data_IF_004004452615
#
_entry.id   IF_004004452615
#
_cell.length_a   1.000
_cell.length_b   1.000
_cell.length_c   1.000
_cell.angle_alpha   90.00
_cell.angle_beta   90.00
_cell.angle_gamma   90.00
#
_symmetry.space_group_name_H-M   'P 1'
#
loop_
_entity.id
_entity.type
_entity.pdbx_description
1 polymer ?
#
# COMPACT_ATOMS: atom_id res chain seq x y z
N UNK A 1 6.10 11.35 -1.12
CA UNK A 1 6.93 13.02 -2.27
C UNK A 1 7.36 12.79 -3.37
N UNK A 2 5.97 13.07 -3.99
CA UNK A 2 7.43 13.35 -5.76
C UNK A 2 8.33 13.75 -5.55
N UNK A 3 9.56 13.53 -6.65
CA UNK A 3 10.88 13.82 -6.89
C UNK A 3 10.72 15.49 -6.89
N UNK A 4 9.94 16.28 -7.33
CA UNK A 4 9.69 17.89 -7.49
C UNK A 4 9.39 18.04 -5.94
N UNK A 5 9.39 17.44 -5.71
CA UNK A 5 8.89 17.88 -3.91
C UNK A 5 7.28 18.53 -4.07
N UNK A 6 6.72 18.52 -5.36
CA UNK A 6 5.52 19.24 -5.17
C UNK A 6 4.23 18.05 -4.76
N UNK A 7 4.24 17.06 -4.62
CA UNK A 7 2.99 16.54 -4.40
C UNK A 7 3.77 15.45 -3.19
N UNK A 8 2.37 15.40 -2.19
CA UNK A 8 2.51 14.10 -1.20
C UNK A 8 1.74 13.29 -1.74
N UNK A 9 1.84 12.28 -1.77
CA UNK A 9 1.27 10.72 -1.38
C UNK A 9 0.91 10.46 -0.25
N UNK A 10 -0.66 10.25 0.63
CA UNK A 10 -0.96 9.78 1.50
C UNK A 10 -2.10 8.55 1.50
N UNK A 11 -1.80 8.14 2.64
CA UNK A 11 -3.33 7.70 2.87
C UNK A 11 -3.91 8.13 3.83
N UNK A 12 -4.95 7.77 3.79
CA UNK A 12 -6.63 8.04 5.28
C UNK A 12 -6.83 6.90 5.57
N UNK A 13 -7.32 7.23 7.68
CA UNK A 13 -8.01 5.75 8.10
C UNK A 13 -8.78 6.34 8.14
N UNK A 14 -9.84 7.06 7.28
CA UNK A 14 -11.62 6.21 6.75
C UNK A 14 -12.00 5.75 6.56
N UNK A 15 -13.51 5.01 7.45
CA UNK A 15 -13.77 3.78 6.87
C UNK A 15 -12.77 2.66 6.81
N UNK A 16 -12.62 2.54 4.97
CA UNK A 16 -11.73 1.74 4.91
C UNK A 16 -10.61 2.11 4.31
N UNK A 17 -10.45 3.27 4.36
CA UNK A 17 -8.99 4.09 3.79
C UNK A 17 -9.37 4.46 2.43
N UNK A 18 -8.12 5.46 1.80
CA UNK A 18 -8.31 5.61 0.52
C UNK A 18 -6.70 6.19 0.64
N UNK A 19 -6.27 6.52 -0.89
CA UNK A 19 -5.04 7.04 -1.03
C UNK A 19 -5.42 8.07 -2.05
N UNK A 20 -4.24 9.07 -1.68
CA UNK A 20 -4.73 10.62 -1.27
C UNK A 20 -3.28 11.52 -2.24
N UNK A 21 -2.94 12.33 -3.22
CA UNK A 21 -2.65 13.07 -4.02
C UNK A 21 -2.58 14.69 -3.32
N UNK A 22 -2.38 15.22 -2.54
CA UNK A 22 -1.85 16.52 -2.28
C UNK A 22 -1.03 17.14 -2.48
N UNK A 23 -1.65 18.51 -3.73
CA UNK A 23 -0.55 19.79 -4.31
C UNK A 23 0.09 20.32 -3.09
N UNK A 24 1.76 20.34 -2.90
CA UNK A 24 1.87 20.99 -1.91
C UNK A 24 2.16 22.66 -2.66
N UNK A 25 2.52 22.83 -4.14
CA UNK A 25 2.60 23.98 -4.34
C UNK A 25 1.67 24.98 -4.66
N UNK A 26 0.04 24.46 -4.02
CA UNK A 26 -0.53 25.57 -4.15
C UNK A 26 -1.61 25.90 -3.09
N UNK A 27 -2.10 26.90 -3.05
CA UNK A 27 -2.89 27.46 -1.96
C UNK A 27 -3.80 26.04 -1.43
N UNK A 28 -4.16 26.35 -0.12
CA UNK A 28 -5.11 25.41 0.34
C UNK A 28 -4.66 23.68 0.12
N UNK A 29 -3.74 23.43 -0.33
CA UNK A 29 -3.50 22.08 -0.59
C UNK A 29 -4.81 20.93 -1.37
N UNK A 30 -5.10 21.38 -2.54
CA UNK A 30 -6.20 20.77 -3.32
C UNK A 30 -5.76 19.34 -3.50
N UNK A 31 -6.93 18.33 -2.39
CA UNK A 31 -6.33 16.77 -2.77
C UNK A 31 -7.22 16.29 -3.76
N UNK A 32 -6.65 15.42 -3.81
CA UNK A 32 -7.25 14.44 -5.34
C UNK A 32 -7.12 12.75 -4.32
N UNK A 33 -8.95 12.29 -4.69
CA UNK A 33 -8.40 10.99 -3.99
C UNK A 33 -8.29 10.26 -5.27
N UNK A 34 -6.78 9.21 -5.48
CA UNK A 34 -6.37 8.31 -6.52
C UNK A 34 -7.27 7.51 -6.67
N UNK A 35 -7.73 6.63 -5.05
CA UNK A 35 -8.25 5.35 -4.66
C UNK A 35 -8.86 5.67 -3.41
N UNK A 36 -10.61 4.89 -3.63
CA UNK A 36 -11.24 4.57 -2.11
C UNK A 36 -11.19 3.39 -1.92
N UNK A 37 -10.89 2.98 -0.81
CA UNK A 37 -11.09 1.49 -0.63
C UNK A 37 -12.60 1.41 -0.06
N UNK A 38 -13.32 0.18 -0.13
CA UNK A 38 -14.32 -0.82 -0.32
C UNK A 38 -13.90 -1.78 0.99
N UNK A 39 -15.37 -1.87 1.99
CA UNK A 39 -15.54 -2.90 2.00
C UNK A 39 -15.08 -3.91 1.18
N UNK A 40 -14.35 -4.70 1.37
CA UNK A 40 -13.86 -5.88 0.67
C UNK A 40 -13.26 -7.42 1.15
N UNK A 41 -13.05 -8.20 0.47
CA UNK A 41 -12.20 -9.16 1.11
C UNK A 41 -10.93 -9.59 0.41
N UNK A 42 -10.48 -8.39 -0.13
CA UNK A 42 -8.95 -8.55 -1.08
C UNK A 42 -7.98 -7.13 -0.76
N UNK A 43 -8.34 -6.35 0.81
CA UNK A 43 -7.59 -6.12 0.93
C UNK A 43 -8.23 -4.28 1.18
N UNK A 44 -7.88 -3.78 2.77
CA UNK A 44 -8.49 -2.52 2.94
C UNK A 44 -7.64 -1.50 4.32
N UNK A 45 -7.71 -0.73 4.48
CA UNK A 45 -6.77 0.02 5.53
C UNK A 45 -5.31 0.23 5.12
N UNK A 46 -5.11 0.84 3.54
CA UNK A 46 -3.45 1.28 3.17
C UNK A 46 -2.91 1.88 4.44
N UNK A 47 -1.75 1.14 4.59
CA UNK A 47 -0.67 1.62 5.79
C UNK A 47 0.48 2.35 5.15
N UNK A 48 0.83 1.90 3.97
CA UNK A 48 2.54 2.80 3.71
C UNK A 48 2.02 2.27 1.71
N UNK A 49 2.93 3.60 1.38
CA UNK A 49 2.85 3.80 0.10
C UNK A 49 4.85 4.31 -0.40
N UNK A 50 4.58 3.67 -1.85
CA UNK A 50 6.33 3.98 -2.01
C UNK A 50 6.04 4.29 -3.58
N UNK A 51 6.67 5.57 -3.97
CA UNK A 51 6.81 6.10 -5.60
C UNK A 51 7.69 5.24 -6.14
N UNK A 52 7.53 4.64 -7.39
CA UNK A 52 8.81 4.50 -8.10
C UNK A 52 9.51 5.64 -8.62
N UNK A 53 10.64 5.21 -9.06
CA UNK A 53 11.44 5.88 -9.50
C UNK A 53 11.25 7.55 -10.65
N UNK A 54 10.46 6.49 -11.62
CA UNK A 54 10.18 7.69 -13.00
C UNK A 54 8.74 8.36 -12.12
N UNK A 55 8.22 8.13 -11.10
CA UNK A 55 7.06 8.71 -10.52
C UNK A 55 5.88 8.54 -11.04
N UNK A 56 5.85 7.32 -11.67
CA UNK A 56 4.35 7.25 -12.57
C UNK A 56 3.73 5.75 -11.82
N UNK A 57 4.31 5.17 -10.81
CA UNK A 57 3.07 4.23 -10.28
C UNK A 57 3.91 4.05 -8.47
N UNK A 58 2.52 4.31 -7.92
CA UNK A 58 2.72 4.31 -6.45
C UNK A 58 2.25 2.70 -6.47
N UNK A 59 3.11 2.23 -5.28
CA UNK A 59 3.20 0.44 -4.88
C UNK A 59 2.80 1.22 -3.06
N UNK A 60 1.70 0.14 -2.80
CA UNK A 60 1.57 0.11 -1.38
C UNK A 60 0.81 -1.03 -0.93
N UNK A 61 0.66 -0.91 0.50
CA UNK A 61 0.42 -2.37 1.07
C UNK A 61 -1.02 -1.64 2.19
N UNK A 62 -1.82 -2.65 2.04
CA UNK A 62 -3.09 -2.75 3.10
C UNK A 62 -2.76 -3.61 4.21
N UNK A 63 -2.64 -3.29 5.47
CA UNK A 63 -2.98 -3.54 6.51
C UNK A 63 -3.94 -4.66 7.10
N UNK A 64 -5.23 -4.90 6.37
CA UNK A 64 -6.18 -5.78 6.45
C UNK A 64 -6.90 -5.74 7.70
N UNK A 65 -6.59 -4.40 8.55
CA UNK A 65 -7.17 -4.55 10.29
C UNK A 65 -7.80 -3.00 9.78
N UNK A 66 -9.25 -3.48 10.74
CA UNK A 66 -10.22 -2.46 10.60
C UNK A 66 -9.78 -2.05 12.30
N UNK A 67 -10.38 -0.41 12.52
CA UNK A 67 -10.13 0.38 13.73
C UNK A 67 -11.19 -0.71 14.97
N UNK A 68 -11.34 -1.71 14.75
CA UNK A 68 -12.78 -2.98 15.76
C UNK A 68 -11.59 -4.16 15.69
N UNK A 69 -10.11 -4.39 15.28
CA UNK A 69 -9.52 -5.41 14.91
C UNK A 69 -10.20 -6.54 14.43
N UNK A 70 -10.63 -6.26 13.52
CA UNK A 70 -11.62 -7.07 12.78
C UNK A 70 -10.22 -7.49 11.04
N UNK A 71 -10.56 -8.93 11.20
CA UNK A 71 -8.99 -9.53 9.96
C UNK A 71 -9.62 -9.69 8.75
N UNK A 72 -8.92 -8.87 7.75
CA UNK A 72 -9.27 -9.00 6.80
C UNK A 72 -7.97 -9.37 5.97
N UNK A 73 -8.02 -9.81 4.58
CA UNK A 73 -6.62 -10.41 3.89
C UNK A 73 -6.26 -8.82 3.46
N UNK A 74 -4.96 -9.00 3.93
CA UNK A 74 -4.32 -7.91 3.53
C UNK A 74 -3.53 -8.18 1.91
N UNK A 75 -3.37 -6.92 1.01
CA UNK A 75 -2.56 -6.91 -0.09
C UNK A 75 -1.47 -6.00 -0.17
N UNK A 76 -0.94 -6.68 -1.17
CA UNK A 76 0.10 -5.54 -2.30
C UNK A 76 -0.96 -5.07 -3.15
N UNK A 77 -0.47 -3.21 -3.53
CA UNK A 77 -1.46 -3.12 -4.68
C UNK A 77 -0.20 -2.11 -5.53
N UNK A 78 -0.62 -1.40 -6.60
CA UNK A 78 0.03 -0.20 -7.01
C UNK A 78 -0.74 0.63 -7.79
N UNK A 79 -1.20 1.57 -7.99
CA UNK A 79 -1.85 2.61 -8.35
C UNK A 79 -0.99 3.11 -9.74
N UNK A 80 -1.04 3.19 -11.33
CA UNK A 80 -0.81 3.94 -11.94
C UNK A 80 -1.29 5.42 -12.29
N UNK A 81 0.15 6.59 -12.35
CA UNK A 81 -0.19 7.87 -11.63
C UNK A 81 -0.60 8.25 -13.46
N UNK A 82 -1.26 8.06 -13.76
CA UNK A 82 -1.71 8.81 -14.83
C UNK A 82 -3.12 9.83 -14.98
N UNK A 83 -3.52 10.27 -15.86
CA UNK A 83 -4.69 11.86 -15.27
C UNK A 83 -5.80 10.86 -14.90
N UNK A 84 -6.13 9.77 -15.57
CA UNK A 84 -7.30 8.63 -14.89
C UNK A 84 -6.47 7.59 -14.08
N UNK A 85 -6.17 7.39 -12.82
CA UNK A 85 -5.94 7.02 -11.91
C UNK A 85 -6.14 5.20 -12.07
N UNK A 86 -5.14 4.47 -12.11
CA UNK A 86 -5.58 3.30 -12.40
C UNK A 86 -4.62 2.29 -10.98
N UNK A 87 -6.26 1.55 -10.54
CA UNK A 87 -5.80 0.66 -9.06
C UNK A 87 -5.50 -0.50 -9.68
N UNK A 88 -4.60 -1.43 -9.43
CA UNK A 88 -4.83 -2.81 -9.32
C UNK A 88 -3.99 -3.62 -7.94
N UNK A 89 -4.29 -4.89 -7.72
CA UNK A 89 -4.20 -5.79 -6.91
C UNK A 89 -2.96 -6.19 -7.42
N UNK A 90 -1.51 -6.65 -6.79
CA UNK A 90 -0.56 -7.57 -7.25
C UNK A 90 -0.38 -8.93 -6.42
N UNK A 91 -0.87 -8.76 -5.42
CA UNK A 91 -0.78 -9.97 -4.51
C UNK A 91 -1.80 -9.58 -3.05
N UNK A 92 -2.01 -10.47 -2.91
CA UNK A 92 -2.91 -11.17 -1.69
C UNK A 92 -2.45 -11.78 -0.52
N UNK A 93 -2.36 -11.57 0.16
CA UNK A 93 -1.79 -12.07 1.58
C UNK A 93 -2.86 -13.22 1.99
N UNK A 94 -2.76 -14.45 1.90
CA UNK A 94 -3.57 -15.24 2.37
C UNK A 94 -3.41 -15.77 3.47
N UNK A 95 -4.36 -15.68 4.47
CA UNK A 95 -4.44 -15.65 5.88
C UNK A 95 -4.65 -17.11 6.50
N UNK A 96 -4.64 -18.16 5.51
CA UNK A 96 -5.33 -19.72 6.04
C UNK A 96 -3.95 -20.40 5.89
N UNK A 97 -3.05 -19.75 5.18
CA UNK A 97 -1.30 -20.66 4.97
C UNK A 97 -0.87 -19.86 6.44
N UNK A 98 0.29 -21.13 6.86
CA UNK A 98 0.75 -21.29 7.91
C UNK A 98 1.75 -20.52 7.54
N UNK A 99 1.94 -19.72 8.75
CA UNK A 99 3.72 -18.43 9.03
C UNK A 99 3.57 -17.60 7.52
N UNK A 100 2.34 -17.35 7.01
CA UNK A 100 2.43 -16.02 6.31
C UNK A 100 2.48 -14.34 6.82
N UNK A 101 2.94 -13.65 6.28
CA UNK A 101 3.34 -12.92 6.77
C UNK A 101 1.44 -12.12 7.09
N UNK A 102 1.37 -11.55 8.22
CA UNK A 102 -0.04 -10.71 8.78
C UNK A 102 0.48 -9.53 9.24
N UNK A 103 -0.71 -8.62 8.93
CA UNK A 103 -0.64 -7.30 9.39
C UNK A 103 0.57 -6.37 8.98
N UNK A 104 1.14 -6.46 7.31
CA UNK A 104 1.98 -6.07 6.45
C UNK A 104 1.88 -4.05 7.46
N UNK A 105 3.21 -3.66 7.74
CA UNK A 105 3.40 -2.46 8.64
C UNK A 105 4.20 -1.43 7.23
N UNK A 106 5.03 -1.71 7.04
CA UNK A 106 6.13 -1.30 5.66
C UNK A 106 6.28 -1.77 4.51
N UNK A 107 6.74 -1.17 3.40
CA UNK A 107 7.41 -1.86 2.12
C UNK A 107 8.30 -0.84 1.39
N UNK A 108 9.34 -1.15 0.67
CA UNK A 108 10.47 -0.43 0.31
C UNK A 108 10.86 -1.07 -1.16
N UNK A 109 11.14 -0.71 -2.01
CA UNK A 109 11.60 -1.37 -3.61
C UNK A 109 12.98 -1.03 -3.25
N UNK A 110 13.59 -2.52 -4.32
CA UNK A 110 14.92 -2.08 -4.43
C UNK A 110 15.74 -1.09 -5.49
N UNK A 111 16.69 -0.83 -5.50
CA UNK A 111 17.25 -0.23 -6.48
C UNK A 111 16.88 -0.10 -7.97
N UNK A 112 16.53 -1.35 -8.32
CA UNK A 112 16.09 -1.91 -9.61
C UNK A 112 14.56 -2.30 -9.47
N UNK A 113 13.94 -1.80 -9.19
CA UNK A 113 12.56 -1.80 -9.13
C UNK A 113 12.04 -3.19 -9.54
N UNK A 114 12.67 -4.12 -9.22
CA UNK A 114 11.72 -5.33 -9.53
C UNK A 114 11.30 -6.41 -8.45
N UNK A 115 11.43 -5.56 -7.34
CA UNK A 115 11.02 -6.46 -5.89
C UNK A 115 10.74 -5.17 -4.77
N UNK A 116 9.53 -5.95 -4.42
CA UNK A 116 8.88 -5.38 -3.03
C UNK A 116 9.48 -5.77 -2.13
N UNK A 117 10.44 -5.33 -0.85
CA UNK A 117 10.73 -6.03 0.54
C UNK A 117 9.63 -4.96 1.84
N UNK A 118 8.99 -6.07 2.27
CA UNK A 118 8.32 -5.25 3.21
C UNK A 118 8.75 -6.29 4.56
N UNK A 119 7.66 -5.74 5.96
CA UNK A 119 7.75 -6.37 7.23
C UNK A 119 6.83 -6.51 7.54
N UNK A 120 5.97 -7.77 8.19
CA UNK A 120 4.49 -7.65 9.02
C UNK A 120 4.71 -7.64 10.33
N UNK A 121 3.98 -7.49 11.12
CA UNK A 121 4.01 -7.53 12.21
C UNK A 121 3.50 -8.93 13.26
N UNK A 122 2.89 -9.53 12.94
CA UNK A 122 2.77 -11.90 12.77
C UNK A 122 2.79 -12.18 11.89
N UNK A 123 2.88 -13.36 11.68
CA UNK A 123 3.33 -14.14 10.88
C UNK A 123 4.38 -15.28 11.29
N UNK A 124 5.31 -16.07 10.56
CA UNK A 124 6.15 -16.59 11.05
C UNK A 124 6.14 -17.68 12.02
N UNK A 125 7.06 -18.57 11.72
CA UNK A 125 6.84 -20.27 12.89
C UNK A 125 6.30 -19.63 14.15
N UNK A 126 6.49 -19.07 14.69
CA UNK A 126 6.43 -18.79 16.33
C UNK A 126 5.07 -17.59 16.30
N UNK A 127 4.25 -16.92 15.47
CA UNK A 127 3.40 -16.16 15.27
C UNK A 127 4.18 -14.62 15.04
N UNK A 128 4.86 -14.29 15.31
CA UNK A 128 6.06 -12.98 15.33
C UNK A 128 6.25 -12.45 13.65
N UNK A 129 6.48 -11.04 13.89
CA UNK A 129 6.72 -10.51 12.55
C UNK A 129 7.65 -11.43 11.37
N UNK A 130 7.71 -10.64 10.27
CA UNK A 130 8.58 -11.55 9.47
C UNK A 130 8.70 -10.27 8.42
N UNK A 131 10.05 -10.52 7.42
CA UNK A 131 10.37 -10.20 6.38
C UNK A 131 9.72 -10.93 4.86
N UNK A 132 9.35 -10.25 4.38
CA UNK A 132 8.78 -10.63 2.96
C UNK A 132 9.43 -10.05 1.72
N UNK A 133 9.53 -10.60 1.11
CA UNK A 133 9.58 -10.05 -0.89
C UNK A 133 8.71 -10.76 -1.83
N UNK A 134 8.58 -9.65 -2.63
CA UNK A 134 7.86 -9.92 -3.42
C UNK A 134 8.09 -9.28 -4.93
N UNK A 135 8.10 -10.20 -6.21
CA UNK A 135 8.56 -9.60 -7.43
C UNK A 135 7.74 -9.27 -8.17
N UNK A 136 8.05 -7.72 -8.62
CA UNK A 136 6.93 -7.59 -9.73
C UNK A 136 6.99 -7.74 -10.91
N UNK A 137 6.05 -8.37 -11.46
CA UNK A 137 6.32 -9.03 -13.10
C UNK A 137 6.43 -7.64 -13.55
N UNK A 138 7.67 -7.50 -14.87
CA UNK A 138 7.82 -6.69 -15.71
C UNK A 138 7.15 -6.65 -16.77
#
# INVERSE_FOLDING_TARGET
MSKDGNKLYATSTDNYGSVLQIELNKPNYPTTVLHRFTRNTQGQHPIDLILSQDGRTLFGVTSGLDSKHYHYPANIFKISLTDEPVYSILYIFDENLQHTPRWPRKITLNTHEDSLYGISEYGGKYGNGTLFKFYLKR
#
